data_IF_047988148651
#
_entry.id   IF_047988148651
#
_cell.length_a   1.000
_cell.length_b   1.000
_cell.length_c   1.000
_cell.angle_alpha   90.00
_cell.angle_beta   90.00
_cell.angle_gamma   90.00
#
_symmetry.space_group_name_H-M   'P 1'
#
loop_
_entity.id
_entity.type
_entity.pdbx_description
1 polymer ?
#
# COMPACT_ATOMS: atom_id res chain seq x y z
N UNK A 1 -34.48 39.29 62.35
CA UNK A 1 -33.59 38.55 63.80
C UNK A 1 -32.18 37.82 62.93
N UNK A 2 -31.03 37.96 63.23
CA UNK A 2 -29.94 36.95 62.95
C UNK A 2 -29.27 36.68 61.80
N UNK A 3 -28.43 37.92 61.07
CA UNK A 3 -27.00 37.10 60.45
C UNK A 3 -26.73 35.14 60.70
N UNK A 4 -26.20 35.15 59.69
CA UNK A 4 -24.86 34.84 59.09
C UNK A 4 -24.45 34.65 58.10
N UNK A 5 -23.28 35.98 57.82
CA UNK A 5 -22.05 36.07 56.62
C UNK A 5 -21.03 34.54 56.94
N UNK A 6 -20.87 33.84 55.72
CA UNK A 6 -19.30 33.11 56.02
C UNK A 6 -18.45 33.76 54.62
N UNK A 7 -17.43 34.46 55.13
CA UNK A 7 -16.15 34.96 54.17
C UNK A 7 -14.88 33.83 54.42
N UNK A 8 -14.73 33.70 53.26
CA UNK A 8 -13.04 33.61 52.70
C UNK A 8 -12.51 32.00 53.51
N UNK A 9 -11.84 31.51 52.55
CA UNK A 9 -9.93 31.77 52.66
C UNK A 9 -9.83 30.34 51.03
N UNK A 10 -9.42 31.78 50.10
CA UNK A 10 -8.49 30.74 49.07
C UNK A 10 -6.93 31.30 49.54
N UNK A 11 -6.44 30.24 49.98
CA UNK A 11 -4.82 30.67 49.88
C UNK A 11 -4.19 29.29 48.60
N UNK A 12 -4.20 30.22 47.87
CA UNK A 12 -2.65 30.52 47.08
C UNK A 12 -1.58 30.59 47.32
N UNK A 13 -0.95 30.02 48.48
CA UNK A 13 0.73 30.39 48.48
C UNK A 13 1.14 30.25 47.14
N UNK A 14 1.81 30.87 46.25
CA UNK A 14 3.19 31.05 45.61
C UNK A 14 4.28 31.96 46.61
N UNK A 15 5.02 30.96 46.22
CA UNK A 15 6.33 31.82 46.84
C UNK A 15 7.07 32.85 46.10
N UNK A 16 6.96 33.98 45.88
CA UNK A 16 7.74 35.13 45.49
C UNK A 16 9.02 34.97 45.39
N UNK A 17 10.17 34.44 44.70
CA UNK A 17 11.21 34.62 44.16
C UNK A 17 11.40 35.98 43.66
N UNK A 18 11.67 37.34 44.33
CA UNK A 18 11.97 38.00 42.59
C UNK A 18 13.24 37.96 42.46
N UNK A 19 13.61 37.80 41.23
CA UNK A 19 14.80 38.00 40.68
C UNK A 19 14.87 39.15 39.89
N UNK A 20 15.67 40.42 39.60
CA UNK A 20 16.01 41.90 39.39
C UNK A 20 16.29 41.24 37.90
N UNK A 21 15.73 40.83 36.76
CA UNK A 21 16.14 41.49 35.36
C UNK A 21 15.03 41.11 34.07
N UNK A 22 14.96 42.31 33.49
CA UNK A 22 14.28 41.89 32.28
C UNK A 22 13.98 40.83 31.30
N UNK A 23 13.86 39.89 31.50
CA UNK A 23 13.40 39.34 30.11
C UNK A 23 12.24 37.98 30.11
N UNK A 24 10.75 38.02 29.84
CA UNK A 24 10.09 36.58 29.80
C UNK A 24 10.34 36.17 28.67
N UNK A 25 10.94 35.04 28.48
CA UNK A 25 10.62 34.09 27.03
C UNK A 25 9.06 33.24 28.11
N UNK A 26 8.02 33.00 26.93
CA UNK A 26 6.87 32.06 27.40
C UNK A 26 7.10 30.63 27.46
N UNK A 27 8.04 29.94 28.78
CA UNK A 27 7.72 28.50 29.16
C UNK A 27 6.99 27.82 28.86
N UNK A 28 5.66 28.46 28.94
CA UNK A 28 4.11 27.91 28.99
C UNK A 28 3.82 26.83 27.22
N UNK A 29 4.37 27.29 26.37
CA UNK A 29 3.61 26.75 25.21
C UNK A 29 4.03 25.45 24.74
N UNK A 30 4.53 24.43 25.73
CA UNK A 30 5.20 23.20 25.22
C UNK A 30 4.14 22.05 26.37
N UNK A 31 3.61 22.24 27.42
CA UNK A 31 2.88 21.00 28.02
C UNK A 31 1.21 20.84 27.53
N UNK A 32 0.45 21.55 26.61
CA UNK A 32 -0.48 21.41 25.58
C UNK A 32 -0.72 21.67 24.42
N UNK A 33 0.13 20.47 24.04
CA UNK A 33 -0.19 19.59 22.86
C UNK A 33 -1.25 19.19 23.07
N UNK A 34 -3.14 19.34 22.91
CA UNK A 34 -4.20 19.43 22.94
C UNK A 34 -4.25 17.61 22.13
N UNK A 35 -5.21 17.49 22.84
CA UNK A 35 -5.33 15.54 22.21
C UNK A 35 -6.27 15.71 20.84
N UNK A 36 -6.85 17.22 20.53
CA UNK A 36 -7.05 18.00 18.84
C UNK A 36 -5.95 17.75 18.42
N UNK A 37 -4.57 18.04 18.25
CA UNK A 37 -3.47 17.92 17.81
C UNK A 37 -2.84 16.74 17.42
N UNK A 38 -3.06 15.98 18.51
CA UNK A 38 -2.21 13.87 18.31
C UNK A 38 -4.04 13.50 17.34
N UNK A 39 -5.08 13.95 17.41
CA UNK A 39 -5.84 13.27 16.14
C UNK A 39 -5.38 14.01 15.06
N UNK A 40 -5.41 15.13 14.93
CA UNK A 40 -4.93 15.82 13.57
C UNK A 40 -4.02 15.56 12.82
N UNK A 41 -2.30 14.46 13.71
CA UNK A 41 -1.03 14.32 13.06
C UNK A 41 -2.27 12.93 12.17
N UNK A 42 -2.66 12.73 13.17
CA UNK A 42 -3.18 10.98 12.38
C UNK A 42 -4.06 11.03 11.22
N UNK A 43 -4.99 12.11 11.63
CA UNK A 43 -6.18 12.26 10.38
C UNK A 43 -5.09 12.72 8.99
N UNK A 44 -3.76 13.34 9.39
CA UNK A 44 -3.13 14.04 8.53
C UNK A 44 -2.28 12.66 7.42
N UNK A 45 -1.75 11.83 8.50
CA UNK A 45 -1.56 10.67 7.27
C UNK A 45 -2.51 9.84 6.96
N UNK A 46 -3.68 9.87 7.24
CA UNK A 46 -4.58 8.69 6.76
C UNK A 46 -5.55 9.73 5.57
N UNK A 47 -5.81 11.00 5.66
CA UNK A 47 -6.99 11.61 5.48
C UNK A 47 -6.76 11.26 3.45
N UNK A 48 -5.40 10.99 2.91
CA UNK A 48 -5.08 11.04 1.67
C UNK A 48 -5.78 9.90 1.20
N UNK A 49 -5.66 8.55 2.02
CA UNK A 49 -6.33 7.19 1.50
C UNK A 49 -7.45 7.27 2.04
N UNK A 50 -8.10 7.50 2.89
CA UNK A 50 -9.68 8.36 2.92
C UNK A 50 -10.13 9.09 1.77
N UNK A 51 -9.32 10.05 0.79
CA UNK A 51 -10.26 10.64 -0.24
C UNK A 51 -10.29 9.62 -1.08
N UNK A 52 -9.13 8.90 -1.15
CA UNK A 52 -9.12 7.85 -2.87
C UNK A 52 -10.45 6.43 -2.60
N UNK A 53 -10.44 6.18 -1.57
CA UNK A 53 -11.55 5.20 -0.92
C UNK A 53 -13.09 5.79 -0.57
N UNK A 54 -12.70 6.65 0.18
CA UNK A 54 -14.24 6.88 0.29
C UNK A 54 -15.68 7.33 -0.75
N UNK A 55 -15.42 7.76 -1.85
CA UNK A 55 -16.02 7.93 -3.13
C UNK A 55 -16.86 6.95 -3.66
N UNK A 56 -15.63 5.44 -3.32
CA UNK A 56 -16.21 4.30 -4.20
C UNK A 56 -16.93 3.30 -2.41
N UNK A 57 -17.04 3.88 -1.90
CA UNK A 57 -17.03 3.61 -0.36
C UNK A 57 -16.56 2.44 0.42
N UNK A 58 -15.40 2.03 -0.30
CA UNK A 58 -14.34 1.23 0.53
C UNK A 58 -13.43 1.49 1.67
N UNK A 59 -13.41 2.50 2.27
CA UNK A 59 -13.10 3.24 3.19
C UNK A 59 -13.68 2.41 4.65
N UNK A 60 -13.03 2.00 5.06
CA UNK A 60 -13.59 1.52 6.52
C UNK A 60 -14.00 1.89 7.72
N UNK A 61 -15.01 3.09 7.49
CA UNK A 61 -15.82 4.00 8.51
C UNK A 61 -16.60 2.85 9.71
N UNK A 62 -16.07 2.63 10.64
CA UNK A 62 -16.86 1.80 11.67
C UNK A 62 -17.59 2.42 12.39
N UNK A 63 -18.05 3.34 12.48
CA UNK A 63 -18.61 3.98 13.58
C UNK A 63 -20.32 4.53 13.43
N UNK A 64 -21.02 4.11 12.26
CA UNK A 64 -22.41 4.20 12.01
C UNK A 64 -23.38 3.47 11.18
N UNK A 65 -24.52 2.81 11.70
CA UNK A 65 -25.46 1.95 11.19
C UNK A 65 -25.64 2.86 10.03
N UNK A 66 -25.93 4.16 10.24
CA UNK A 66 -26.99 4.92 8.76
C UNK A 66 -26.15 5.00 7.83
N UNK A 67 -24.37 5.19 8.52
CA UNK A 67 -23.37 5.22 6.92
C UNK A 67 -23.33 3.89 6.61
N UNK A 68 -23.43 2.60 6.82
CA UNK A 68 -23.86 1.50 6.28
C UNK A 68 -24.36 1.12 5.31
N UNK A 69 -25.52 1.56 4.91
CA UNK A 69 -26.36 1.72 4.01
C UNK A 69 -26.63 2.32 2.62
N UNK A 70 -25.64 3.65 2.80
CA UNK A 70 -24.90 4.88 1.93
C UNK A 70 -23.71 3.40 1.49
N UNK A 71 -22.88 3.37 2.51
CA UNK A 71 -21.33 2.64 1.70
C UNK A 71 -22.07 1.94 1.20
N UNK A 72 -22.86 0.57 1.33
CA UNK A 72 -23.28 -0.06 0.51
C UNK A 72 -23.52 -0.17 -0.83
N UNK A 73 -24.63 0.94 -1.11
CA UNK A 73 -24.85 1.67 -2.44
C UNK A 73 -24.06 1.89 -3.01
N UNK A 74 -22.59 2.82 -2.58
CA UNK A 74 -21.79 3.27 -2.95
C UNK A 74 -21.02 1.86 -3.65
N UNK A 75 -20.79 0.98 -3.02
CA UNK A 75 -20.10 -0.17 -3.62
C UNK A 75 -20.88 -0.90 -4.67
N UNK A 76 -21.82 -0.89 -4.57
CA UNK A 76 -22.78 -1.90 -5.47
C UNK A 76 -22.91 -1.12 -6.65
N UNK A 77 -23.32 0.97 -7.14
CA UNK A 77 -22.96 1.44 -7.85
C UNK A 77 -21.91 1.50 -8.72
N UNK A 78 -20.74 1.61 -7.54
CA UNK A 78 -19.21 2.01 -8.29
C UNK A 78 -18.82 0.02 -8.99
N UNK A 79 -19.65 -1.09 -8.65
CA UNK A 79 -19.61 -2.54 -9.19
C UNK A 79 -20.21 -2.25 -10.38
N UNK A 80 -21.34 -1.86 -10.42
CA UNK A 80 -22.66 -1.92 -11.24
C UNK A 80 -21.51 -0.92 -12.59
N UNK A 81 -21.41 0.34 -12.44
CA UNK A 81 -20.78 1.22 -12.91
C UNK A 81 -19.42 0.54 -14.13
N UNK A 82 -19.08 -0.21 -13.62
CA UNK A 82 -17.87 -1.11 -14.14
C UNK A 82 -17.94 -1.53 -14.77
N UNK A 83 -19.07 -2.71 -14.78
CA UNK A 83 -19.59 -3.82 -15.18
C UNK A 83 -20.46 -3.71 -16.13
N UNK A 84 -21.52 -2.40 -16.55
CA UNK A 84 -22.23 -1.97 -17.69
C UNK A 84 -21.24 -0.99 -18.08
N UNK A 85 -20.34 -0.25 -17.94
CA UNK A 85 -19.77 0.62 -19.18
C UNK A 85 -18.25 -0.18 -20.19
N UNK A 86 -17.68 -0.86 -19.37
CA UNK A 86 -16.47 -1.25 -19.79
C UNK A 86 -16.41 -3.04 -19.62
N UNK A 87 -16.80 -3.87 -18.52
CA UNK A 87 -16.23 -5.05 -18.22
C UNK A 87 -17.42 -5.96 -19.32
N UNK A 88 -18.52 -5.99 -19.54
CA UNK A 88 -19.58 -6.61 -20.11
C UNK A 88 -19.82 -6.75 -21.23
N UNK A 89 -19.59 -4.65 -21.72
CA UNK A 89 -19.32 -4.80 -23.11
C UNK A 89 -17.78 -5.24 -24.25
N UNK A 90 -16.87 -5.23 -23.17
CA UNK A 90 -16.03 -5.88 -23.87
C UNK A 90 -15.63 -7.47 -23.64
N UNK A 91 -16.11 -8.16 -22.74
CA UNK A 91 -16.42 -9.25 -23.14
C UNK A 91 -17.41 -10.10 -24.31
N UNK A 92 -18.29 -9.43 -24.35
CA UNK A 92 -19.23 -9.08 -25.86
C UNK A 92 -18.19 -9.31 -26.83
N UNK A 93 -17.63 -8.00 -26.93
CA UNK A 93 -17.00 -7.73 -27.95
C UNK A 93 -16.17 -8.89 -28.31
N UNK A 94 -14.83 -9.73 -27.01
CA UNK A 94 -14.21 -10.75 -26.99
C UNK A 94 -15.01 -11.97 -27.73
N UNK A 95 -15.98 -12.95 -27.60
CA UNK A 95 -17.00 -13.53 -27.96
C UNK A 95 -17.28 -13.40 -29.19
N UNK A 96 -17.78 -12.20 -29.63
CA UNK A 96 -18.33 -11.97 -31.10
C UNK A 96 -17.17 -11.50 -32.14
N UNK A 97 -16.11 -11.72 -31.60
CA UNK A 97 -14.63 -11.56 -32.42
C UNK A 97 -13.66 -12.44 -32.29
N UNK A 98 -13.61 -13.34 -32.40
CA UNK A 98 -12.63 -14.13 -31.34
C UNK A 98 -11.90 -14.21 -32.54
N UNK A 99 -11.76 -14.04 -33.36
CA UNK A 99 -11.19 -14.77 -34.94
C UNK A 99 -10.20 -13.46 -34.91
N UNK A 100 -10.37 -12.41 -34.24
CA UNK A 100 -9.29 -11.56 -34.82
C UNK A 100 -8.41 -11.64 -33.64
N UNK A 101 -7.39 -11.88 -33.65
CA UNK A 101 -6.45 -11.83 -32.38
C UNK A 101 -5.76 -10.78 -32.13
N UNK A 102 -5.53 -9.63 -33.21
CA UNK A 102 -5.35 -8.44 -32.45
C UNK A 102 -6.24 -7.84 -31.60
N UNK A 103 -7.25 -7.90 -31.69
CA UNK A 103 -7.94 -6.93 -31.58
C UNK A 103 -8.87 -7.86 -29.70
N UNK A 104 -8.51 -9.22 -29.83
CA UNK A 104 -8.94 -10.08 -28.66
C UNK A 104 -7.54 -9.68 -28.02
N UNK A 105 -6.59 -9.19 -28.18
CA UNK A 105 -5.14 -9.08 -27.23
C UNK A 105 -5.08 -7.54 -26.97
N UNK A 106 -5.81 -6.81 -27.64
CA UNK A 106 -6.35 -5.53 -27.24
C UNK A 106 -7.23 -5.45 -26.40
N UNK A 107 -8.36 -6.27 -25.92
CA UNK A 107 -9.09 -5.95 -24.98
C UNK A 107 -8.57 -6.69 -24.33
N UNK A 108 -7.66 -7.72 -23.96
CA UNK A 108 -7.45 -8.62 -22.94
C UNK A 108 -6.36 -7.56 -22.31
N UNK A 109 -5.62 -7.09 -22.83
CA UNK A 109 -4.48 -5.83 -22.28
C UNK A 109 -4.97 -4.64 -21.68
N UNK A 110 -6.50 -3.86 -22.74
CA UNK A 110 -6.84 -2.66 -22.12
C UNK A 110 -7.49 -2.68 -21.51
N UNK A 111 -8.50 -3.69 -20.66
CA UNK A 111 -9.33 -3.63 -19.76
C UNK A 111 -9.81 -4.75 -19.23
N UNK A 112 -9.86 -5.91 -19.68
CA UNK A 112 -10.73 -7.27 -19.34
C UNK A 112 -10.16 -7.66 -18.03
N UNK A 113 -8.51 -7.55 -17.96
CA UNK A 113 -7.46 -7.95 -16.98
C UNK A 113 -7.30 -7.17 -15.85
N UNK A 114 -7.85 -5.83 -15.90
CA UNK A 114 -7.10 -4.51 -15.40
C UNK A 114 -9.14 -4.47 -14.40
N UNK A 115 -9.83 -4.76 -15.21
CA UNK A 115 -11.39 -4.68 -14.27
C UNK A 115 -11.57 -5.98 -13.50
N UNK A 116 -11.35 -7.52 -14.27
CA UNK A 116 -11.62 -8.19 -13.10
C UNK A 116 -10.55 -8.12 -11.96
N UNK A 117 -9.46 -7.30 -11.83
CA UNK A 117 -8.30 -7.77 -10.90
C UNK A 117 -9.17 -6.68 -9.96
N UNK A 118 -9.60 -5.46 -10.55
CA UNK A 118 -10.63 -4.12 -9.99
C UNK A 118 -11.86 -4.79 -9.01
N UNK A 119 -12.21 -5.63 -9.98
CA UNK A 119 -13.51 -6.31 -8.97
C UNK A 119 -13.40 -7.55 -7.97
N UNK A 120 -12.13 -8.08 -8.41
CA UNK A 120 -11.52 -9.24 -7.26
C UNK A 120 -11.40 -8.06 -5.87
N UNK A 121 -10.28 -7.10 -6.01
CA UNK A 121 -10.30 -6.50 -5.36
C UNK A 121 -11.25 -5.83 -3.88
N UNK A 122 -12.47 -5.28 -4.98
CA UNK A 122 -13.71 -4.71 -4.06
C UNK A 122 -14.41 -5.50 -3.43
N UNK A 123 -14.34 -6.76 -4.01
CA UNK A 123 -15.47 -7.98 -3.76
C UNK A 123 -14.79 -8.48 -2.37
N UNK A 124 -13.48 -8.84 -2.33
CA UNK A 124 -12.59 -9.04 -1.31
C UNK A 124 -12.48 -8.06 -0.24
N UNK A 125 -12.45 -6.80 -0.30
CA UNK A 125 -12.00 -5.78 0.53
C UNK A 125 -13.26 -5.32 1.10
N UNK A 126 -14.49 -5.54 0.26
CA UNK A 126 -15.87 -5.91 1.08
C UNK A 126 -16.29 -6.36 2.15
N UNK A 127 -15.77 -7.87 1.77
CA UNK A 127 -15.95 -8.78 2.89
C UNK A 127 -15.18 -8.57 3.95
N UNK A 128 -13.68 -7.98 3.75
CA UNK A 128 -12.85 -8.63 4.49
C UNK A 128 -12.77 -6.91 5.62
N UNK A 129 -13.87 -5.69 5.31
CA UNK A 129 -14.11 -4.45 5.82
C UNK A 129 -14.11 -4.57 7.37
N UNK A 130 -14.86 -5.48 7.94
CA UNK A 130 -14.85 -5.58 9.45
C UNK A 130 -13.37 -5.27 9.65
N UNK A 131 -12.85 -6.58 9.60
CA UNK A 131 -11.20 -7.24 10.02
C UNK A 131 -9.98 -5.37 10.02
N UNK A 132 -10.32 -4.45 8.20
CA UNK A 132 -9.92 -3.83 8.14
C UNK A 132 -10.32 -2.49 9.04
N UNK A 133 -11.46 -2.05 9.38
CA UNK A 133 -11.75 -1.63 9.99
C UNK A 133 -11.05 -1.78 11.83
N UNK A 134 -11.59 -2.78 11.87
CA UNK A 134 -10.29 -2.94 13.39
C UNK A 134 -8.60 -3.30 13.21
N UNK A 135 -8.07 -2.90 12.43
CA UNK A 135 -6.83 -2.75 11.89
C UNK A 135 -6.41 -1.24 12.06
N UNK A 136 -7.59 -0.71 11.63
CA UNK A 136 -7.64 1.15 11.79
C UNK A 136 -7.94 1.88 12.76
N UNK A 137 -8.75 1.03 13.84
CA UNK A 137 -8.68 1.03 15.40
C UNK A 137 -7.59 1.02 15.64
N UNK A 138 -6.95 -0.05 16.10
CA UNK A 138 -5.85 -0.39 16.43
C UNK A 138 -4.64 0.55 15.94
N UNK A 139 -4.67 1.40 15.11
CA UNK A 139 -3.45 1.83 14.49
C UNK A 139 -4.02 3.13 15.44
N UNK A 140 -5.36 3.91 15.21
CA UNK A 140 -5.71 4.98 15.90
C UNK A 140 -5.04 4.87 17.61
N UNK A 141 -5.43 4.18 18.08
CA UNK A 141 -5.29 3.48 19.61
C UNK A 141 -3.84 3.62 19.88
N UNK A 142 -2.74 3.12 18.69
CA UNK A 142 -1.35 2.55 19.17
C UNK A 142 -1.18 4.40 18.74
N UNK A 143 -1.22 4.93 17.84
CA UNK A 143 -1.07 6.44 17.44
C UNK A 143 -1.42 7.40 19.17
N UNK A 144 -2.40 7.02 19.82
CA UNK A 144 -2.86 8.06 20.65
C UNK A 144 -1.95 7.68 21.84
N UNK A 145 -1.14 6.39 21.99
CA UNK A 145 -0.84 5.80 23.04
C UNK A 145 0.46 5.97 23.21
N UNK A 146 1.53 5.92 21.86
CA UNK A 146 2.82 6.39 21.36
C UNK A 146 2.68 8.07 21.97
N UNK A 147 2.28 8.85 21.15
CA UNK A 147 2.13 10.27 21.68
C UNK A 147 1.70 11.08 22.62
N UNK A 148 1.42 9.69 23.63
CA UNK A 148 1.08 10.14 24.79
C UNK A 148 2.24 9.73 25.77
N UNK A 149 3.53 9.34 25.47
CA UNK A 149 4.23 8.27 25.91
C UNK A 149 5.77 8.91 25.84
N UNK A 150 6.01 9.70 24.55
CA UNK A 150 7.72 9.64 24.34
C UNK A 150 7.13 10.49 23.30
N UNK A 151 7.93 12.03 23.32
CA UNK A 151 7.86 12.61 21.49
C UNK A 151 9.12 11.94 20.91
N UNK A 152 10.05 11.47 20.99
CA UNK A 152 11.06 10.43 20.06
C UNK A 152 10.49 9.42 19.61
N UNK A 153 9.52 8.90 20.47
CA UNK A 153 8.02 7.78 19.53
C UNK A 153 7.43 8.68 18.20
N UNK A 154 7.18 9.26 19.14
CA UNK A 154 6.33 10.43 18.42
C UNK A 154 6.83 10.91 16.96
N UNK A 155 7.71 11.24 16.98
CA UNK A 155 9.17 11.60 15.28
C UNK A 155 8.99 10.38 14.48
N UNK A 156 9.32 9.48 15.23
CA UNK A 156 9.66 8.25 14.37
C UNK A 156 8.37 7.75 13.74
N UNK A 157 7.11 7.60 14.16
CA UNK A 157 5.62 7.80 13.65
C UNK A 157 5.73 8.59 12.59
N UNK A 158 5.36 9.89 12.58
CA UNK A 158 5.38 10.84 11.51
C UNK A 158 6.70 10.88 10.59
N UNK A 159 8.04 10.55 11.26
CA UNK A 159 8.71 10.60 9.99
C UNK A 159 8.50 9.37 9.02
N UNK A 160 7.94 8.01 9.41
CA UNK A 160 7.24 7.13 8.40
C UNK A 160 5.96 7.51 7.87
N UNK A 161 5.28 8.04 8.88
CA UNK A 161 4.03 8.63 8.35
C UNK A 161 4.27 9.43 7.04
N UNK A 162 4.70 10.82 7.53
CA UNK A 162 5.08 11.71 5.93
C UNK A 162 6.12 11.24 4.85
N UNK A 163 6.44 10.19 5.05
CA UNK A 163 7.01 8.87 3.78
C UNK A 163 6.12 8.68 3.35
N UNK A 164 4.81 7.48 4.11
CA UNK A 164 3.96 7.09 3.23
C UNK A 164 3.16 8.18 2.22
N UNK A 165 2.63 9.23 2.66
CA UNK A 165 1.89 10.26 2.65
C UNK A 165 2.24 10.68 1.24
N UNK A 166 4.09 10.65 1.44
CA UNK A 166 4.46 11.55 -0.16
C UNK A 166 4.62 10.43 -1.25
N UNK A 167 4.79 9.10 -0.79
CA UNK A 167 4.64 7.85 -1.44
C UNK A 167 3.20 7.78 -2.28
N UNK A 168 2.58 8.18 -1.39
CA UNK A 168 0.81 7.81 -1.89
C UNK A 168 0.42 8.79 -2.92
N UNK A 169 0.93 10.31 -2.45
CA UNK A 169 1.06 11.14 -3.34
C UNK A 169 1.88 10.65 -4.79
N UNK A 170 3.11 10.61 -4.84
CA UNK A 170 3.53 10.45 -6.10
C UNK A 170 2.83 8.20 -6.84
N UNK A 171 2.24 8.30 -6.23
CA UNK A 171 1.42 6.83 -6.54
C UNK A 171 0.32 7.28 -7.65
N UNK A 172 -0.49 8.02 -6.79
CA UNK A 172 -2.09 8.91 -7.67
C UNK A 172 -1.22 9.65 -8.78
N UNK A 173 0.16 10.73 -8.51
CA UNK A 173 -0.13 11.18 -9.84
C UNK A 173 0.43 10.89 -10.94
N UNK A 174 1.11 9.52 -10.87
CA UNK A 174 1.72 8.67 -11.70
C UNK A 174 0.55 7.87 -12.68
N UNK A 175 -0.15 7.17 -11.48
CA UNK A 175 -1.27 6.68 -12.17
C UNK A 175 -2.54 7.51 -13.37
N UNK A 176 -2.65 8.75 -12.99
CA UNK A 176 -3.66 9.83 -13.14
C UNK A 176 -2.70 10.60 -14.57
N UNK A 177 -1.42 10.32 -14.40
CA UNK A 177 -0.39 10.81 -15.68
C UNK A 177 -0.85 9.92 -16.70
N UNK A 178 -0.37 8.08 -16.70
CA UNK A 178 -0.68 7.36 -17.21
C UNK A 178 -2.68 7.48 -18.06
N UNK A 179 -3.43 7.74 -16.93
CA UNK A 179 -4.82 7.94 -17.59
C UNK A 179 -4.77 9.09 -18.34
N UNK A 180 -4.01 10.45 -18.10
CA UNK A 180 -4.42 11.49 -19.17
C UNK A 180 -3.46 11.04 -20.61
N UNK A 181 -2.43 10.62 -20.35
CA UNK A 181 -1.76 9.76 -21.44
C UNK A 181 -2.87 8.87 -22.45
N UNK A 182 -3.74 8.11 -21.95
CA UNK A 182 -4.54 7.70 -22.32
C UNK A 182 -6.20 8.19 -23.28
N UNK A 183 -6.37 9.60 -22.24
CA UNK A 183 -7.27 10.10 -23.13
C UNK A 183 -6.67 10.93 -24.12
N UNK A 184 -5.32 11.71 -24.00
CA UNK A 184 -4.67 12.52 -24.88
C UNK A 184 -4.71 11.48 -26.71
N UNK A 185 -4.04 10.32 -25.99
CA UNK A 185 -3.71 9.44 -27.57
C UNK A 185 -5.34 9.03 -28.08
N UNK A 186 -6.56 9.19 -27.53
CA UNK A 186 -7.85 8.89 -28.35
C UNK A 186 -8.36 10.05 -28.39
N UNK A 187 -7.99 11.56 -27.99
CA UNK A 187 -8.08 12.54 -28.82
C UNK A 187 -7.63 12.80 -30.19
N UNK A 188 -6.05 12.73 -29.93
CA UNK A 188 -5.22 13.28 -30.96
C UNK A 188 -6.50 11.50 -32.30
N UNK A 189 -6.08 10.50 -31.85
CA UNK A 189 -6.94 9.46 -32.78
C UNK A 189 -8.63 10.19 -33.47
N UNK A 190 -8.96 10.63 -32.52
CA UNK A 190 -10.45 11.27 -33.33
C UNK A 190 -10.14 12.78 -34.03
N UNK A 191 -8.91 13.59 -34.07
CA UNK A 191 -8.50 14.77 -34.75
C UNK A 191 -8.24 14.06 -36.01
N UNK A 192 -7.77 13.07 -36.13
CA UNK A 192 -6.69 12.51 -37.39
C UNK A 192 -7.59 11.71 -38.48
N UNK A 193 -8.77 10.96 -37.62
CA UNK A 193 -10.10 10.60 -38.27
C UNK A 193 -10.53 11.71 -39.24
N UNK A 194 -10.99 13.23 -38.50
CA UNK A 194 -11.61 13.73 -39.02
C UNK A 194 -11.23 14.81 -39.64
N UNK A 195 -9.82 14.93 -39.88
CA UNK A 195 -9.38 15.50 -41.26
C UNK A 195 -9.40 14.83 -42.44
N UNK A 196 -9.44 13.05 -42.55
CA UNK A 196 -9.66 12.40 -43.71
C UNK A 196 -11.13 12.46 -43.72
N UNK A 197 -11.50 13.01 -44.56
CA UNK A 197 -13.42 13.37 -44.86
C UNK A 197 -13.57 12.36 -45.58
N UNK A 198 -13.68 11.14 -44.99
CA UNK A 198 -14.32 9.88 -44.75
C UNK A 198 -15.38 9.53 -43.84
N UNK A 199 -16.32 9.02 -45.06
CA UNK A 199 -18.05 9.52 -44.40
C UNK A 199 -18.53 8.65 -43.67
N UNK A 200 -17.39 7.79 -42.67
CA UNK A 200 -17.79 6.64 -41.38
C UNK A 200 -17.35 7.52 -40.08
N UNK A 201 -17.97 8.13 -39.76
CA UNK A 201 -18.21 8.73 -38.51
C UNK A 201 -17.92 6.78 -37.72
N UNK A 202 -17.06 6.30 -37.64
CA UNK A 202 -16.65 5.81 -36.50
C UNK A 202 -15.72 5.62 -35.48
N UNK A 203 -16.73 6.56 -34.46
CA UNK A 203 -16.30 7.28 -33.20
C UNK A 203 -15.64 6.09 -32.55
N UNK A 204 -14.42 5.68 -32.35
CA UNK A 204 -13.99 4.73 -31.48
C UNK A 204 -13.57 4.89 -29.83
N UNK A 205 -15.02 4.13 -29.18
CA UNK A 205 -14.66 4.38 -27.55
C UNK A 205 -13.39 4.79 -27.19
N UNK A 206 -13.68 5.04 -25.74
CA UNK A 206 -12.04 4.91 -25.26
C UNK A 206 -11.65 3.63 -24.88
N UNK A 207 -12.54 2.37 -24.89
CA UNK A 207 -11.72 0.85 -24.40
C UNK A 207 -13.16 0.37 -25.79
N UNK A 208 -12.58 -0.61 -26.78
CA UNK A 208 -13.24 -1.70 -27.48
C UNK A 208 -13.83 -2.11 -26.85
N UNK A 209 -15.22 -2.09 -27.36
CA UNK A 209 -16.69 -1.86 -26.44
C UNK A 209 -17.91 -2.25 -27.70
N UNK A 210 -18.35 -3.48 -27.48
CA UNK A 210 -19.71 -3.71 -28.25
C UNK A 210 -20.78 -3.06 -27.53
N UNK A 211 -21.17 -2.38 -28.45
CA UNK A 211 -22.75 -1.45 -27.87
C UNK A 211 -24.01 -1.82 -29.26
N UNK A 212 -24.87 -1.66 -28.98
CA UNK A 212 -26.18 -2.10 -30.04
C UNK A 212 -26.03 -0.91 -30.95
N UNK A 213 -26.05 -1.18 -32.58
CA UNK A 213 -25.97 0.15 -33.21
C UNK A 213 -27.19 1.36 -32.95
N UNK A 214 -28.23 1.09 -32.36
CA UNK A 214 -29.02 2.20 -31.61
C UNK A 214 -28.28 3.42 -30.68
N UNK A 215 -27.54 2.31 -29.46
CA UNK A 215 -26.99 3.12 -28.65
C UNK A 215 -25.97 3.82 -29.23
N UNK A 216 -25.03 4.02 -30.13
CA UNK A 216 -24.03 4.63 -31.41
C UNK A 216 -24.57 6.13 -32.24
N UNK A 217 -25.73 6.14 -31.56
CA UNK A 217 -26.61 7.76 -32.03
C UNK A 217 -26.41 9.09 -30.99
N UNK A 218 -26.49 10.15 -30.99
CA UNK A 218 -26.14 11.29 -30.18
C UNK A 218 -27.54 11.21 -29.37
N UNK A 219 -27.60 11.74 -28.24
CA UNK A 219 -26.08 12.21 -27.58
C UNK A 219 -25.83 10.80 -26.78
N UNK A 220 -26.79 9.17 -27.07
CA UNK A 220 -26.36 7.81 -25.90
C UNK A 220 -24.71 7.68 -26.40
N UNK A 221 -24.43 8.09 -27.23
CA UNK A 221 -22.52 7.68 -27.46
C UNK A 221 -22.03 8.60 -26.35
N UNK A 222 -21.70 9.82 -26.15
CA UNK A 222 -21.50 10.75 -25.68
C UNK A 222 -21.61 9.96 -23.91
N UNK A 223 -22.49 9.97 -23.94
CA UNK A 223 -22.80 9.17 -22.66
C UNK A 223 -22.09 7.62 -22.35
N UNK A 224 -21.73 7.27 -23.26
CA UNK A 224 -21.44 5.85 -23.20
C UNK A 224 -19.99 6.34 -22.96
N UNK A 225 -19.71 7.58 -23.66
CA UNK A 225 -18.09 7.55 -23.28
C UNK A 225 -17.79 8.43 -22.30
N UNK A 226 -18.14 9.02 -21.54
CA UNK A 226 -18.51 9.58 -20.24
C UNK A 226 -18.65 8.23 -18.80
N UNK A 227 -19.47 7.42 -19.62
CA UNK A 227 -19.51 6.59 -18.65
C UNK A 227 -18.16 5.60 -18.48
N UNK A 228 -17.32 5.30 -19.65
CA UNK A 228 -16.20 4.52 -19.78
C UNK A 228 -15.23 5.54 -18.68
N UNK A 229 -15.17 6.32 -18.83
CA UNK A 229 -14.31 7.83 -18.04
C UNK A 229 -14.56 7.29 -16.89
N UNK A 230 -15.67 7.40 -16.15
CA UNK A 230 -15.63 7.06 -14.91
C UNK A 230 -15.55 6.31 -14.26
N UNK A 231 -15.99 5.13 -14.91
CA UNK A 231 -15.80 3.43 -14.99
C UNK A 231 -14.07 2.93 -15.00
N UNK A 232 -13.06 3.89 -15.53
CA UNK A 232 -12.07 3.89 -15.43
C UNK A 232 -11.12 4.23 -14.17
N UNK A 233 -11.89 6.04 -13.95
CA UNK A 233 -11.34 6.50 -12.46
C UNK A 233 -11.79 5.81 -11.32
N UNK A 234 -12.60 4.64 -11.59
CA UNK A 234 -13.17 3.87 -10.50
C UNK A 234 -12.37 2.90 -10.09
N UNK A 235 -12.02 2.17 -11.46
CA UNK A 235 -10.84 1.20 -11.10
C UNK A 235 -9.65 1.42 -11.08
N UNK A 236 -9.25 2.70 -11.57
CA UNK A 236 -7.69 3.50 -11.13
C UNK A 236 -8.05 4.00 -9.22
N UNK A 237 -9.15 4.28 -8.66
CA UNK A 237 -9.23 4.81 -7.36
C UNK A 237 -9.27 3.21 -6.51
N UNK A 238 -9.80 2.10 -7.33
CA UNK A 238 -9.56 0.89 -6.39
C UNK A 238 -8.05 0.19 -6.15
N UNK A 239 -7.51 0.60 -7.37
CA UNK A 239 -6.06 -0.31 -7.15
C UNK A 239 -5.23 0.93 -6.32
N UNK A 240 -5.01 2.42 -6.45
CA UNK A 240 -3.98 3.05 -5.59
C UNK A 240 -4.82 2.77 -4.41
N UNK A 241 -5.91 2.61 -4.18
CA UNK A 241 -6.34 2.93 -2.79
C UNK A 241 -6.42 1.78 -2.02
N UNK A 242 -6.44 0.44 -2.77
CA UNK A 242 -6.12 -0.84 -2.67
C UNK A 242 -4.88 -0.82 -1.93
N UNK A 243 -3.90 -0.71 -2.89
CA UNK A 243 -2.34 -0.89 -2.70
C UNK A 243 -1.84 0.25 -1.57
N UNK A 244 -2.27 1.35 -1.65
CA UNK A 244 -1.53 2.51 -0.81
C UNK A 244 -1.89 2.18 0.75
N UNK A 245 -3.24 1.93 0.86
CA UNK A 245 -3.84 1.17 2.15
C UNK A 245 -2.92 0.09 2.81
N UNK A 246 -2.46 -0.86 2.15
CA UNK A 246 -1.84 -2.25 2.29
C UNK A 246 -0.02 -1.51 2.97
N UNK A 247 0.41 -0.30 2.18
CA UNK A 247 1.58 0.13 2.37
C UNK A 247 1.31 0.47 3.29
N UNK A 248 0.23 1.54 3.86
CA UNK A 248 -0.19 2.46 5.02
C UNK A 248 0.39 1.42 6.48
N UNK A 249 -0.83 0.40 6.52
CA UNK A 249 -0.67 -0.62 7.26
C UNK A 249 0.83 -1.12 7.60
N UNK A 250 1.51 -1.23 6.48
CA UNK A 250 2.77 -2.20 6.59
C UNK A 250 3.59 -1.37 7.10
N UNK A 251 3.52 -0.23 6.43
CA UNK A 251 4.78 0.98 7.26
C UNK A 251 4.45 1.75 8.76
N UNK A 252 3.08 1.65 9.06
CA UNK A 252 2.56 1.23 10.77
C UNK A 252 3.44 0.40 11.69
N UNK A 253 2.86 -1.08 10.90
CA UNK A 253 3.49 -1.76 11.40
C UNK A 253 5.34 -1.96 11.79
N UNK A 254 6.42 -1.60 10.79
CA UNK A 254 7.35 -1.14 10.75
C UNK A 254 7.26 0.02 11.69
N UNK A 255 6.99 1.14 11.74
CA UNK A 255 7.55 2.07 12.61
C UNK A 255 7.10 1.24 13.84
N UNK A 256 6.47 0.75 14.30
CA UNK A 256 6.16 0.06 15.76
C UNK A 256 7.24 -0.85 16.06
N UNK A 257 7.57 -1.71 15.12
CA UNK A 257 8.49 -2.64 14.93
C UNK A 257 10.00 -1.47 15.54
N UNK A 258 10.58 -0.34 15.04
CA UNK A 258 11.42 0.01 14.94
C UNK A 258 11.41 0.70 16.38
N UNK A 259 10.06 1.59 16.96
CA UNK A 259 9.92 1.52 18.08
C UNK A 259 10.60 0.33 19.37
N UNK A 260 9.65 -0.60 19.31
CA UNK A 260 9.91 -1.81 20.36
C UNK A 260 10.94 -2.32 20.22
N UNK A 261 12.08 -2.16 19.31
CA UNK A 261 13.60 -2.46 18.95
C UNK A 261 14.55 -1.67 19.75
N UNK A 262 14.12 -0.12 20.13
CA UNK A 262 14.67 0.72 20.65
C UNK A 262 14.50 0.56 22.71
N UNK A 263 13.17 0.66 22.73
CA UNK A 263 12.77 -0.11 23.85
C UNK A 263 13.50 -1.38 24.48
N UNK A 264 13.75 -2.58 23.86
CA UNK A 264 14.79 -3.71 24.01
C UNK A 264 15.62 -3.12 23.72
N UNK A 265 16.63 -2.54 23.10
CA UNK A 265 17.91 -2.50 23.14
C UNK A 265 18.34 -1.59 24.14
N UNK A 266 17.17 -0.16 24.86
CA UNK A 266 17.35 0.50 26.09
C UNK A 266 16.95 -0.20 27.75
N UNK A 267 16.52 -0.65 27.65
CA UNK A 267 16.10 -1.81 28.50
C UNK A 267 17.11 -2.74 29.42
N UNK A 268 18.35 -3.17 29.34
CA UNK A 268 19.73 -3.49 29.82
C UNK A 268 19.99 -2.29 30.38
N UNK A 269 19.97 -0.96 29.82
CA UNK A 269 20.43 0.38 30.07
C UNK A 269 19.83 0.89 31.54
N UNK A 270 18.33 0.68 31.31
CA UNK A 270 17.42 1.31 32.18
C UNK A 270 16.92 0.82 33.75
N UNK A 271 17.40 -0.59 33.60
CA UNK A 271 17.05 -1.28 34.80
C UNK A 271 18.14 -1.70 35.58
N UNK A 272 18.59 -1.20 36.72
CA UNK A 272 19.86 -1.75 37.48
C UNK A 272 20.18 -3.08 37.41
N UNK A 273 21.32 -3.79 37.22
CA UNK A 273 21.78 -5.12 36.79
C UNK A 273 21.20 -5.70 37.69
N UNK A 274 21.02 -5.84 38.94
CA UNK A 274 20.49 -6.63 40.30
C UNK A 274 18.68 -7.12 40.54
N UNK A 275 17.76 -5.94 40.03
CA UNK A 275 16.53 -5.13 40.14
C UNK A 275 15.80 -6.54 38.56
N UNK A 276 16.79 -7.56 39.00
CA UNK A 276 15.50 -8.96 37.69
C UNK A 276 13.99 -8.48 37.69
N UNK A 277 13.10 -8.53 38.95
CA UNK A 277 11.80 -8.41 39.20
C UNK A 277 11.56 -7.51 37.83
N UNK A 278 12.39 -5.75 38.01
CA UNK A 278 11.96 -4.66 37.42
C UNK A 278 12.13 -4.97 35.80
N UNK A 279 13.11 -5.60 35.85
CA UNK A 279 13.47 -5.92 34.51
C UNK A 279 12.55 -7.15 33.43
N UNK A 280 11.93 -8.10 34.37
CA UNK A 280 11.23 -9.04 34.00
C UNK A 280 9.87 -8.23 33.51
N UNK A 281 9.30 -7.59 34.44
CA UNK A 281 7.94 -7.06 34.37
C UNK A 281 8.05 -5.67 32.92
N UNK A 282 9.03 -4.96 32.81
CA UNK A 282 9.40 -4.36 31.75
C UNK A 282 9.42 -5.33 30.18
N UNK A 283 10.46 -6.23 30.28
CA UNK A 283 10.76 -7.16 29.15
C UNK A 283 8.98 -7.80 28.98
N UNK A 284 8.26 -7.92 29.89
CA UNK A 284 7.16 -8.85 29.58
C UNK A 284 5.99 -7.89 29.10
N UNK A 285 6.17 -6.82 29.33
CA UNK A 285 5.35 -4.98 28.39
C UNK A 285 5.58 -5.19 26.85
N UNK A 286 7.39 -5.44 26.99
CA UNK A 286 7.50 -5.51 25.36
C UNK A 286 7.13 -6.78 24.54
N UNK A 287 7.48 -7.94 25.11
CA UNK A 287 6.74 -8.95 24.65
C UNK A 287 5.17 -9.13 24.48
N UNK A 288 4.45 -8.49 25.11
CA UNK A 288 3.24 -8.27 24.96
C UNK A 288 2.97 -7.42 23.68
N UNK A 289 3.80 -6.29 23.56
CA UNK A 289 3.63 -5.20 22.48
C UNK A 289 3.91 -6.15 21.36
N UNK A 290 5.22 -6.57 21.16
CA UNK A 290 5.40 -7.45 20.26
C UNK A 290 4.53 -8.66 19.80
N UNK A 291 4.00 -9.14 20.67
CA UNK A 291 2.50 -10.01 20.32
C UNK A 291 1.50 -9.76 19.85
N UNK A 292 1.39 -8.49 20.31
CA UNK A 292 -0.03 -7.64 19.83
C UNK A 292 0.62 -7.28 18.26
N UNK A 293 1.36 -7.06 18.16
CA UNK A 293 2.05 -6.49 16.57
C UNK A 293 2.24 -7.53 15.72
N UNK A 294 2.81 -8.56 16.11
CA UNK A 294 2.48 -10.05 15.62
C UNK A 294 1.05 -10.38 14.81
N UNK A 295 0.11 -10.13 15.90
CA UNK A 295 -1.15 -10.39 15.14
C UNK A 295 -1.81 -9.18 14.13
N UNK A 296 -1.50 -8.29 13.97
CA UNK A 296 -1.48 -6.77 13.72
C UNK A 296 -1.47 -7.58 12.21
N UNK A 297 0.04 -8.02 11.89
CA UNK A 297 0.78 -8.04 10.71
C UNK A 297 -0.05 -9.44 10.38
N UNK A 298 0.01 -10.55 11.14
CA UNK A 298 -0.66 -11.66 10.47
C UNK A 298 -2.07 -11.16 10.26
N UNK A 299 -3.46 -10.59 10.79
CA UNK A 299 -4.16 -10.02 10.17
C UNK A 299 -4.24 -9.26 8.85
N UNK A 300 -3.26 -8.47 8.65
CA UNK A 300 -2.83 -8.10 7.10
C UNK A 300 -2.80 -9.30 6.00
N UNK A 301 -2.15 -10.13 6.83
CA UNK A 301 -1.34 -11.26 5.79
C UNK A 301 -3.12 -11.74 5.24
N UNK A 302 -3.34 -12.36 6.12
CA UNK A 302 -4.86 -13.18 6.01
C UNK A 302 -6.32 -12.30 4.92
N UNK A 303 -5.80 -10.97 5.36
CA UNK A 303 -7.01 -9.82 4.48
C UNK A 303 -6.38 -9.78 3.42
N UNK A 304 -5.31 -10.03 3.14
CA UNK A 304 -4.63 -9.46 1.31
C UNK A 304 -4.19 -10.48 1.07
N UNK A 305 -3.93 -11.66 1.39
CA UNK A 305 -3.10 -12.93 0.44
C UNK A 305 -3.97 -13.46 -0.31
N UNK A 306 -5.02 -13.30 -0.58
CA UNK A 306 -5.51 -13.97 -1.83
C UNK A 306 -5.33 -12.56 -3.01
N UNK A 307 -6.18 -11.39 -1.86
CA UNK A 307 -5.74 -10.12 -3.05
C UNK A 307 -4.31 -10.22 -3.85
N UNK A 308 -3.21 -10.47 -3.27
CA UNK A 308 -2.02 -10.23 -3.61
C UNK A 308 -1.79 -11.72 -5.15
N UNK A 309 -2.20 -12.86 -4.39
CA UNK A 309 -2.25 -13.93 -5.60
C UNK A 309 -2.81 -13.19 -6.50
N UNK A 310 -4.21 -12.58 -6.51
CA UNK A 310 -5.09 -12.53 -7.50
C UNK A 310 -4.22 -11.76 -8.20
N UNK A 311 -4.09 -10.49 -7.93
CA UNK A 311 -2.72 -9.86 -8.40
C UNK A 311 -1.54 -9.71 -9.42
N UNK A 312 -1.30 -10.82 -8.25
CA UNK A 312 0.29 -11.83 -9.41
C UNK A 312 0.01 -12.12 -10.58
N UNK A 313 -1.01 -13.08 -10.44
CA UNK A 313 -1.46 -13.92 -11.61
C UNK A 313 -1.81 -13.44 -13.09
N UNK A 314 -3.07 -12.24 -12.56
CA UNK A 314 -3.41 -11.64 -13.52
C UNK A 314 -2.45 -10.57 -14.15
N UNK A 315 -1.59 -10.13 -13.17
CA UNK A 315 -0.44 -9.02 -13.54
C UNK A 315 0.33 -9.91 -14.40
N UNK A 316 0.91 -11.00 -14.24
CA UNK A 316 1.73 -11.67 -15.56
C UNK A 316 1.03 -11.84 -16.44
N UNK A 317 -0.04 -12.25 -16.53
CA UNK A 317 -0.84 -12.29 -17.84
C UNK A 317 -0.95 -11.11 -18.99
N UNK A 318 -1.08 -9.97 -18.05
CA UNK A 318 -1.43 -8.98 -18.69
C UNK A 318 0.12 -8.11 -19.36
N UNK A 319 0.95 -8.12 -18.50
CA UNK A 319 2.47 -7.98 -18.92
C UNK A 319 2.67 -8.72 -20.01
N UNK A 320 2.29 -10.25 -19.89
CA UNK A 320 3.02 -10.66 -21.56
C UNK A 320 2.36 -9.95 -22.34
N UNK A 321 1.03 -9.28 -22.44
CA UNK A 321 -0.29 -9.07 -23.17
C UNK A 321 0.56 -7.49 -23.89
N UNK A 322 0.73 -6.94 -22.68
CA UNK A 322 1.24 -5.54 -22.76
C UNK A 322 2.34 -5.05 -23.67
N UNK A 323 3.03 -6.33 -23.43
CA UNK A 323 5.35 -6.22 -24.35
C UNK A 323 4.43 -7.04 -25.26
N UNK A 324 3.86 -7.99 -25.89
CA UNK A 324 3.21 -8.50 -27.16
C UNK A 324 3.17 -7.12 -27.91
N UNK A 325 1.85 -6.38 -27.08
CA UNK A 325 1.12 -4.94 -27.95
C UNK A 325 2.05 -4.00 -28.35
N UNK A 326 3.38 -4.37 -27.46
CA UNK A 326 4.22 -2.90 -27.68
C UNK A 326 5.50 -3.20 -29.06
N UNK A 327 5.57 -4.43 -28.90
CA UNK A 327 6.35 -5.01 -29.54
C UNK A 327 6.12 -5.00 -31.02
N UNK A 328 4.90 -5.53 -31.39
CA UNK A 328 3.96 -5.72 -32.56
C UNK A 328 3.24 -4.22 -33.28
N UNK A 329 3.23 -3.38 -32.32
CA UNK A 329 3.39 -1.77 -32.58
C UNK A 329 4.51 -0.95 -33.25
N UNK A 330 5.94 -1.57 -32.40
CA UNK A 330 7.18 -1.22 -32.82
C UNK A 330 7.59 -1.82 -34.15
N UNK A 331 7.51 -2.65 -34.57
CA UNK A 331 7.92 -3.86 -35.53
C UNK A 331 6.93 -3.76 -36.55
N UNK A 332 6.19 -3.61 -36.85
CA UNK A 332 5.07 -3.14 -37.93
C UNK A 332 5.43 -1.41 -37.98
N UNK A 333 6.42 -1.22 -38.35
CA UNK A 333 6.39 0.39 -39.04
C UNK A 333 5.90 0.73 -40.55
N UNK A 334 4.58 0.15 -40.76
CA UNK A 334 4.30 0.99 -41.53
C UNK A 334 3.20 1.95 -41.32
N UNK A 335 4.16 3.53 -41.68
CA UNK A 335 3.25 4.90 -41.56
C UNK A 335 2.59 5.19 -41.22
N UNK A 336 1.87 4.73 -40.30
CA UNK A 336 0.57 5.59 -39.42
C UNK A 336 0.28 5.25 -37.90
N UNK A 337 1.41 4.49 -37.00
CA UNK A 337 1.18 4.80 -35.69
C UNK A 337 1.60 5.83 -35.20
N UNK A 338 1.05 6.69 -34.11
CA UNK A 338 1.40 7.83 -33.45
C UNK A 338 1.92 7.52 -32.23
N UNK A 339 3.47 8.01 -32.11
CA UNK A 339 4.45 8.02 -31.39
C UNK A 339 3.75 8.17 -30.03
N UNK A 340 2.88 8.85 -29.73
CA UNK A 340 1.92 8.78 -28.69
C UNK A 340 1.25 7.67 -27.64
N UNK A 341 0.80 6.75 -28.65
CA UNK A 341 0.16 5.50 -28.66
C UNK A 341 1.63 4.61 -27.68
N UNK A 342 2.92 4.71 -28.32
CA UNK A 342 4.00 3.57 -27.89
C UNK A 342 5.02 4.38 -26.40
N UNK A 343 4.43 5.79 -26.28
CA UNK A 343 4.43 6.34 -25.02
C UNK A 343 3.76 6.03 -24.03
N UNK A 344 2.44 6.16 -24.32
CA UNK A 344 1.03 5.10 -23.67
C UNK A 344 1.47 3.84 -23.37
N UNK A 345 1.47 3.43 -24.04
CA UNK A 345 1.73 1.89 -24.07
C UNK A 345 3.42 1.49 -23.03
N UNK A 346 4.41 2.39 -23.23
CA UNK A 346 5.19 2.39 -22.04
C UNK A 346 5.30 2.32 -20.61
N UNK A 347 4.19 3.84 -20.54
CA UNK A 347 3.65 4.55 -19.47
C UNK A 347 2.41 3.41 -18.67
N UNK A 348 2.32 2.81 -19.54
CA UNK A 348 1.29 1.69 -19.07
C UNK A 348 1.55 0.14 -18.84
N UNK A 349 3.11 0.24 -18.75
CA UNK A 349 3.79 -1.22 -18.56
C UNK A 349 4.26 -1.09 -17.45
N UNK A 350 4.65 0.35 -17.34
CA UNK A 350 5.75 0.95 -16.03
C UNK A 350 4.25 0.97 -14.75
N UNK A 351 3.11 1.49 -15.36
CA UNK A 351 2.18 1.39 -14.03
C UNK A 351 1.28 0.48 -13.45
N UNK A 352 1.21 -0.74 -14.23
CA UNK A 352 1.24 -2.22 -14.12
C UNK A 352 2.20 -3.11 -13.30
N UNK A 353 3.80 -2.77 -13.39
CA UNK A 353 4.75 -3.15 -12.78
C UNK A 353 4.97 -2.47 -11.69
N UNK A 354 4.67 -0.88 -11.12
CA UNK A 354 4.78 -0.43 -9.70
C UNK A 354 3.67 -1.27 -8.55
N UNK A 355 2.70 -1.79 -8.59
CA UNK A 355 2.10 -2.41 -8.06
C UNK A 355 3.04 -3.53 -7.51
N UNK A 356 3.57 -4.71 -8.63
CA UNK A 356 4.59 -5.57 -7.84
C UNK A 356 5.77 -5.24 -7.35
N UNK A 357 6.30 -3.96 -7.57
CA UNK A 357 7.35 -3.75 -7.09
C UNK A 357 7.39 -3.01 -5.87
N UNK A 358 6.08 -2.30 -5.19
CA UNK A 358 5.36 -1.96 -4.17
C UNK A 358 5.52 -2.83 -3.11
N UNK A 359 4.49 -4.32 -3.53
CA UNK A 359 4.20 -5.53 -2.55
C UNK A 359 6.08 -6.08 -2.11
N UNK A 360 6.68 -6.52 -3.55
CA UNK A 360 7.70 -6.33 -2.99
C UNK A 360 8.64 -5.70 -2.01
N UNK A 361 9.11 -4.19 -2.15
CA UNK A 361 9.60 -3.50 -1.59
C UNK A 361 9.36 -2.99 -0.31
N UNK A 362 7.98 -3.26 -0.17
CA UNK A 362 7.59 -3.21 1.64
C UNK A 362 7.14 -4.46 2.43
N UNK A 363 7.19 -5.40 1.73
CA UNK A 363 6.96 -7.03 1.72
C UNK A 363 8.30 -6.97 2.33
N UNK A 364 9.44 -6.91 1.92
CA UNK A 364 10.89 -6.98 2.17
C UNK A 364 11.23 -5.74 3.46
N UNK A 365 11.08 -4.45 3.42
CA UNK A 365 11.11 -3.80 4.42
C UNK A 365 10.01 -4.81 5.88
N UNK A 366 9.13 -5.11 5.53
CA UNK A 366 8.50 -5.60 6.89
C UNK A 366 9.46 -6.71 7.61
N UNK A 367 9.91 -7.46 6.45
CA UNK A 367 11.22 -8.73 7.01
C UNK A 367 12.21 -8.07 7.90
N UNK A 368 12.37 -7.02 7.26
CA UNK A 368 13.93 -6.45 8.18
C UNK A 368 13.67 -5.87 8.75
N UNK A 369 12.44 -5.27 8.98
CA UNK A 369 12.65 -4.12 10.72
C UNK A 369 11.72 -5.41 11.69
N UNK A 370 11.71 -6.86 10.94
CA UNK A 370 11.01 -7.88 12.47
C UNK A 370 12.21 -8.40 12.31
N UNK A 371 13.19 -9.05 11.44
CA UNK A 371 14.18 -9.68 11.53
C UNK A 371 15.72 -8.90 12.38
N UNK A 372 15.83 -7.79 12.17
CA UNK A 372 16.78 -6.89 13.26
C UNK A 372 16.35 -6.88 14.32
N UNK A 373 14.91 -6.62 14.94
CA UNK A 373 14.15 -6.77 16.19
C UNK A 373 15.32 -7.66 17.40
N UNK A 374 15.57 -8.67 16.49
CA UNK A 374 15.89 -9.85 17.82
C UNK A 374 17.28 -10.47 16.61
N UNK A 375 18.36 -10.27 16.73
CA UNK A 375 19.41 -10.94 16.08
C UNK A 375 19.30 -12.56 16.37
N UNK A 376 19.49 -13.14 15.04
CA UNK A 376 19.59 -14.83 15.06
C UNK A 376 20.71 -14.68 15.47
N UNK A 377 20.53 -15.31 17.11
CA UNK A 377 22.42 -15.89 17.92
C UNK A 377 22.10 -17.23 17.02
N UNK A 378 21.20 -17.86 16.48
CA UNK A 378 21.26 -19.44 15.88
C UNK A 378 22.27 -19.38 15.03
N UNK A 379 22.43 -18.08 14.01
CA UNK A 379 23.43 -18.04 12.30
C UNK A 379 24.61 -18.09 13.49
N UNK A 380 24.64 -16.93 14.80
CA UNK A 380 26.23 -16.94 15.52
C UNK A 380 26.86 -18.47 16.09
N UNK A 381 26.28 -19.34 16.77
CA UNK A 381 26.01 -20.25 16.61
C UNK A 381 26.60 -22.01 15.82
N UNK A 382 26.05 -21.57 14.18
CA UNK A 382 26.08 -22.47 13.19
C UNK A 382 27.35 -21.87 12.39
N UNK A 383 27.12 -20.25 12.58
CA UNK A 383 28.55 -20.00 11.57
C UNK A 383 29.64 -19.61 12.06
N UNK A 384 29.83 -19.96 13.26
CA UNK A 384 31.37 -20.20 14.25
C UNK A 384 31.77 -21.59 13.37
N UNK A 385 30.73 -22.44 12.99
CA UNK A 385 31.42 -23.87 12.57
C UNK A 385 31.41 -23.63 10.96
N UNK A 386 30.91 -23.23 10.05
CA UNK A 386 31.46 -22.97 8.72
C UNK A 386 31.59 -21.55 8.18
N UNK A 387 32.85 -21.18 7.46
CA UNK A 387 33.10 -20.31 6.87
C UNK A 387 32.51 -20.16 5.26
N UNK A 388 32.66 -18.58 5.65
CA UNK A 388 32.08 -18.23 3.72
C UNK A 388 31.00 -17.35 3.22
N UNK A 389 30.89 -16.16 3.20
CA UNK A 389 29.81 -15.08 2.49
C UNK A 389 28.53 -14.78 3.15
N UNK A 390 28.60 -14.14 3.55
CA UNK A 390 27.62 -12.82 2.75
C UNK A 390 27.54 -11.21 3.56
N UNK A 391 28.38 -10.14 2.86
CA UNK A 391 28.12 -8.76 3.42
C UNK A 391 26.82 -7.83 3.74
N UNK A 392 25.39 -8.88 3.94
CA UNK A 392 24.23 -8.80 4.56
C UNK A 392 23.95 -9.01 6.07
N UNK A 393 24.48 -9.39 6.60
CA UNK A 393 24.27 -9.88 7.53
C UNK A 393 24.93 -8.76 8.95
N UNK A 394 25.85 -7.57 8.52
CA UNK A 394 26.31 -7.14 9.27
C UNK A 394 25.81 -5.86 10.18
N UNK A 395 24.25 -5.50 9.73
CA UNK A 395 23.46 -4.69 10.83
C UNK A 395 22.68 -5.78 11.32
N UNK A 396 22.64 -6.78 11.58
CA UNK A 396 21.95 -7.73 12.13
C UNK A 396 22.54 -8.30 13.47
N UNK A 397 23.77 -8.51 13.16
CA UNK A 397 25.15 -8.85 13.84
C UNK A 397 24.98 -7.55 14.97
N UNK A 398 25.04 -6.43 14.77
CA UNK A 398 25.43 -5.28 15.97
C UNK A 398 24.01 -4.82 16.56
N UNK A 399 23.06 -4.79 15.90
CA UNK A 399 21.58 -5.09 16.95
C UNK A 399 21.72 -6.15 18.34
N UNK A 400 22.63 -7.65 18.12
CA UNK A 400 22.44 -8.71 19.00
C UNK A 400 23.63 -7.93 20.40
N UNK A 401 24.26 -7.19 19.64
CA UNK A 401 25.32 -6.55 20.64
C UNK A 401 25.12 -5.87 21.36
N UNK A 402 24.36 -5.08 20.76
CA UNK A 402 23.92 -3.53 21.44
C UNK A 402 22.65 -3.77 22.65
N UNK A 403 22.26 -4.84 22.68
CA UNK A 403 21.10 -5.10 24.04
C UNK A 403 21.96 -5.83 24.93
N UNK A 404 23.19 -5.64 25.03
CA UNK A 404 24.18 -5.72 27.00
C UNK A 404 23.37 -7.19 27.78
N UNK A 405 22.90 -7.98 27.12
CA UNK A 405 22.25 -9.30 27.80
C UNK A 405 23.36 -10.19 28.32
N UNK A 406 24.81 -10.13 28.11
CA UNK A 406 25.60 -11.16 28.45
C UNK A 406 26.10 -10.20 29.87
N UNK A 407 25.44 -8.73 30.11
CA UNK A 407 25.93 -7.98 31.81
C UNK A 407 24.94 -8.86 32.69
N UNK A 408 23.60 -9.06 32.43
CA UNK A 408 22.54 -9.82 33.20
C UNK A 408 22.74 -11.02 33.91
N UNK A 409 22.01 -11.26 34.98
CA UNK A 409 21.75 -12.42 35.66
C UNK A 409 21.56 -13.73 34.41
N UNK A 410 22.00 -15.04 34.93
CA UNK A 410 21.63 -16.19 33.83
C UNK A 410 20.48 -16.05 33.44
N UNK A 411 19.33 -15.74 34.68
CA UNK A 411 17.86 -16.19 34.17
C UNK A 411 16.76 -15.04 32.99
N UNK A 412 17.80 -13.85 33.46
CA UNK A 412 17.41 -12.56 32.97
C UNK A 412 17.70 -12.73 31.13
N UNK A 413 19.11 -13.41 31.27
CA UNK A 413 19.81 -13.55 29.85
C UNK A 413 19.11 -14.60 29.21
N UNK A 414 18.50 -15.33 29.88
CA UNK A 414 18.10 -16.42 28.93
C UNK A 414 16.39 -16.80 28.75
N UNK A 415 15.71 -15.47 29.22
CA UNK A 415 14.50 -14.91 29.01
C UNK A 415 14.41 -13.59 27.75
N UNK A 416 15.80 -13.41 27.56
CA UNK A 416 15.84 -12.34 26.04
C UNK A 416 16.37 -13.16 24.73
N UNK A 417 17.21 -14.25 25.62
CA UNK A 417 17.12 -15.25 24.58
C UNK A 417 16.17 -16.17 23.89
N UNK A 418 15.49 -16.51 24.86
CA UNK A 418 14.26 -17.68 24.56
C UNK A 418 12.92 -16.45 23.35
N UNK A 419 13.09 -15.68 23.84
CA UNK A 419 12.24 -14.04 22.74
C UNK A 419 12.80 -13.75 21.83
N UNK A 420 14.24 -13.80 21.77
CA UNK A 420 15.18 -13.87 19.93
C UNK A 420 14.71 -15.03 19.25
N UNK A 421 14.96 -16.18 19.88
CA UNK A 421 14.16 -17.25 19.25
C UNK A 421 12.75 -17.44 19.03
N UNK A 422 11.80 -16.76 20.01
CA UNK A 422 10.78 -16.90 19.31
C UNK A 422 10.37 -16.09 18.38
N UNK A 423 11.07 -14.94 17.82
CA UNK A 423 10.73 -13.88 16.79
C UNK A 423 11.41 -14.20 15.80
N UNK A 424 12.55 -15.29 15.56
CA UNK A 424 12.86 -15.69 14.47
C UNK A 424 11.44 -16.23 13.33
N UNK A 425 10.67 -16.11 13.60
CA UNK A 425 9.34 -16.28 12.50
C UNK A 425 9.23 -15.30 12.01
N UNK A 426 9.87 -14.67 10.30
CA UNK A 426 9.40 -13.65 9.97
C UNK A 426 7.87 -13.35 9.63
N UNK A 427 7.76 -11.89 10.15
CA UNK A 427 6.57 -11.52 9.49
C UNK A 427 6.63 -11.58 7.83
N UNK A 428 5.46 -12.27 7.08
CA UNK A 428 6.07 -12.15 5.67
C UNK A 428 5.01 -11.98 4.96
N UNK A 429 4.90 -11.29 4.08
CA UNK A 429 3.67 -10.81 3.25
C UNK A 429 4.19 -12.20 2.06
N UNK A 430 2.79 -12.88 2.09
CA UNK A 430 2.35 -13.98 1.09
C UNK A 430 1.44 -13.65 0.13
N UNK A 431 1.39 -14.22 -1.19
CA UNK A 431 0.68 -14.47 -2.34
C UNK A 431 -0.11 -15.87 -2.13
N UNK A 432 -1.07 -15.63 -1.54
CA UNK A 432 -1.78 -17.23 -1.19
C UNK A 432 -1.24 -17.86 -0.46
N UNK A 433 -0.19 -17.68 0.22
CA UNK A 433 0.76 -19.12 1.52
C UNK A 433 1.54 -19.49 0.35
N UNK A 434 1.41 -19.36 -1.14
CA UNK A 434 2.54 -19.77 -2.01
C UNK A 434 3.82 -19.65 -1.82
N UNK A 435 3.79 -18.16 -1.91
CA UNK A 435 5.19 -17.12 -2.46
C UNK A 435 5.25 -16.30 -1.28
N UNK A 436 6.28 -15.76 -0.98
CA UNK A 436 6.63 -14.30 -0.20
C UNK A 436 6.83 -13.36 -0.78
N UNK A 437 6.56 -11.83 -0.89
CA UNK A 437 6.62 -11.01 -1.49
C UNK A 437 8.14 -10.53 -1.34
N UNK A 438 9.47 -10.62 -1.71
CA UNK A 438 10.40 -9.78 -1.70
C UNK A 438 11.02 -9.61 -2.84
N UNK A 439 12.36 -8.58 -3.25
CA UNK A 439 13.05 -8.15 -4.18
C UNK A 439 13.64 -9.37 -4.69
N UNK A 440 14.09 -10.36 -4.51
CA UNK A 440 14.32 -11.39 -5.67
C UNK A 440 12.84 -11.77 -6.23
N UNK A 441 11.79 -11.92 -5.90
CA UNK A 441 10.33 -12.61 -6.41
C UNK A 441 10.44 -11.29 -7.25
N UNK A 442 10.53 -10.26 -7.41
CA UNK A 442 10.38 -9.43 -8.28
C UNK A 442 10.69 -9.30 -9.42
N UNK A 443 12.69 -9.55 -9.14
CA UNK A 443 13.07 -10.26 -10.00
C UNK A 443 13.27 -11.03 -10.94
N UNK A 444 12.18 -12.07 -10.29
CA UNK A 444 12.41 -13.35 -10.82
C UNK A 444 11.06 -13.41 -12.11
N UNK A 445 10.06 -12.33 -12.10
CA UNK A 445 9.28 -12.14 -12.74
C UNK A 445 9.52 -11.67 -13.66
N UNK A 446 10.56 -10.27 -13.44
CA UNK A 446 11.06 -9.67 -14.63
C UNK A 446 11.78 -10.25 -15.44
N UNK A 447 13.05 -11.25 -14.86
CA UNK A 447 13.40 -12.05 -15.86
C UNK A 447 12.72 -12.95 -16.66
N UNK A 448 11.59 -13.17 -16.05
CA UNK A 448 10.47 -14.89 -17.06
C UNK A 448 10.30 -14.10 -17.82
N UNK A 449 9.35 -12.33 -17.73
CA UNK A 449 9.05 -11.95 -18.81
C UNK A 449 9.75 -11.57 -19.56
N UNK A 450 10.96 -10.83 -19.15
CA UNK A 450 11.78 -10.58 -20.69
C UNK A 450 12.24 -11.90 -21.30
N UNK A 451 12.83 -13.09 -21.00
CA UNK A 451 12.96 -13.86 -21.52
C UNK A 451 11.79 -14.45 -22.37
N UNK A 452 10.53 -14.24 -22.16
CA UNK A 452 9.54 -15.07 -22.53
C UNK A 452 9.13 -13.78 -24.06
N UNK A 453 9.95 -12.63 -23.40
CA UNK A 453 9.91 -11.36 -24.54
C UNK A 453 10.98 -11.75 -25.83
N UNK A 454 12.02 -11.75 -25.70
CA UNK A 454 13.39 -12.44 -26.45
C UNK A 454 12.91 -13.66 -26.92
N UNK A 455 12.26 -15.01 -26.50
CA UNK A 455 11.62 -15.99 -27.67
C UNK A 455 10.81 -15.52 -28.49
N UNK A 456 9.43 -14.21 -27.84
CA UNK A 456 8.78 -13.86 -29.40
C UNK A 456 9.42 -13.25 -30.22
N UNK A 457 10.30 -12.24 -29.79
CA UNK A 457 11.21 -11.31 -30.51
C UNK A 457 11.74 -12.33 -31.80
N UNK A 458 12.65 -13.25 -31.35
CA UNK A 458 12.97 -14.33 -31.74
C UNK A 458 12.51 -15.32 -33.07
N UNK A 459 11.25 -15.32 -33.14
CA UNK A 459 10.36 -16.28 -33.47
C UNK A 459 10.03 -15.15 -34.31
N UNK A 460 9.55 -14.36 -34.46
CA UNK A 460 8.44 -13.14 -34.80
C UNK A 460 10.49 -12.55 -36.26
N UNK A 461 11.52 -12.96 -36.11
CA UNK A 461 12.44 -12.43 -37.19
C UNK A 461 13.01 -13.80 -38.14
N UNK A 462 12.33 -14.99 -37.66
CA UNK A 462 12.51 -16.15 -38.80
C UNK A 462 11.79 -15.63 -40.08
N UNK A 463 12.17 -15.68 -41.26
CA UNK A 463 11.87 -15.38 -42.01
C UNK A 463 11.01 -16.98 -42.58
N UNK A 464 9.51 -16.62 -42.44
CA UNK A 464 8.86 -17.59 -43.34
C UNK A 464 8.92 -17.79 -44.35
N UNK A 465 10.43 -19.28 -44.69
CA UNK A 465 10.52 -19.40 -45.78
C UNK A 465 9.69 -20.45 -46.21
N UNK A 466 8.38 -20.43 -46.97
CA UNK A 466 7.67 -20.89 -47.94
C UNK A 466 7.31 -20.22 -49.18
#
# INVERSE_FOLDING_TARGET
MRHRVEISSSSRETPWIFSSSGAFEPFVSVTMKTKKDKCRDMKFVTNIHRLVLAPIGLWPDVENIKKDKVLKFKIISSILLVLVFVYLPQTILLVTRIDDFDLVIQILATGEIVCSCALIKIIILYFNRQALGKLLKYMEEDWMNSVNANEETKGILLKKGKFVRRFCISNILFSYLTFLLRVLVKIQFHITKTSECETHRGLEFFFPSYFPKYMLKSPNFELIFIGQIVATVIVINIYIGCDNFLVLLIMHVSARSTILRALLRDLPLKVHPKDSIKFMKELGIIVRRHEHLNRFASMIDDNFNIILLAQMTLLAALLCFLCFQLIMKVQVQNAEVSTMEIVFLIFFILATLIPLYIYCYFGEILQHEVNVIFPNIILQHYFFSHNSITAQNEKIRNAAYECLWYIREPIDARSVILIMDRTVRPMKLTAGKFRSFTMSTFTDILKTSMSYLSVILATMQEPVDN
#
